data_IF_897250769877
#
_entry.id   IF_897250769877
#
_cell.length_a   1.000
_cell.length_b   1.000
_cell.length_c   1.000
_cell.angle_alpha   90.00
_cell.angle_beta   90.00
_cell.angle_gamma   90.00
#
_symmetry.space_group_name_H-M   'P 1'
#
loop_
_entity.id
_entity.type
_entity.pdbx_description
1 polymer ?
#
# COMPACT_ATOMS: atom_id res chain seq x y z
N UNK A 1 -21.56 -48.63 47.10
CA UNK A 1 -22.05 -47.59 48.84
C UNK A 1 -21.55 -46.52 48.54
N UNK A 2 -21.88 -45.30 48.74
CA UNK A 2 -21.91 -44.08 48.37
C UNK A 2 -21.06 -43.58 49.07
N UNK A 3 -20.24 -42.06 48.62
CA UNK A 3 -19.77 -41.38 48.51
C UNK A 3 -19.56 -39.88 48.34
N UNK A 4 -20.20 -39.33 48.45
CA UNK A 4 -20.57 -37.76 47.89
C UNK A 4 -19.00 -37.14 48.03
N UNK A 5 -18.71 -35.64 46.91
CA UNK A 5 -17.67 -34.98 46.79
C UNK A 5 -18.23 -34.01 45.72
N UNK A 6 -19.23 -33.04 45.85
CA UNK A 6 -19.83 -31.61 45.22
C UNK A 6 -18.21 -31.03 45.46
N UNK A 7 -18.15 -30.16 44.22
CA UNK A 7 -17.03 -29.02 44.31
C UNK A 7 -17.63 -28.37 42.79
N UNK A 8 -18.32 -27.58 42.89
CA UNK A 8 -18.58 -26.08 42.10
C UNK A 8 -17.46 -25.77 42.13
N UNK A 9 -16.72 -25.56 40.54
CA UNK A 9 -15.91 -24.52 40.40
C UNK A 9 -16.54 -24.01 39.18
N UNK A 10 -18.10 -23.01 39.22
CA UNK A 10 -18.19 -21.82 37.89
C UNK A 10 -16.83 -20.70 37.65
N UNK A 11 -16.77 -20.79 36.06
CA UNK A 11 -15.70 -20.31 35.88
C UNK A 11 -15.29 -19.85 34.44
N UNK A 12 -16.63 -19.11 33.99
CA UNK A 12 -16.13 -18.27 32.67
C UNK A 12 -15.80 -18.74 31.35
N UNK A 13 -16.29 -18.78 30.86
CA UNK A 13 -16.57 -18.56 29.24
C UNK A 13 -15.66 -17.09 28.84
N UNK A 14 -14.43 -17.38 28.06
CA UNK A 14 -13.94 -15.82 27.76
C UNK A 14 -14.02 -15.99 26.78
N UNK A 15 -14.74 -16.07 26.13
CA UNK A 15 -15.04 -15.42 24.58
C UNK A 15 -14.16 -14.51 24.34
N UNK A 16 -13.36 -14.52 23.67
CA UNK A 16 -11.79 -13.43 23.24
C UNK A 16 -13.02 -12.77 22.18
N UNK A 17 -13.32 -11.43 22.30
CA UNK A 17 -13.65 -10.58 21.37
C UNK A 17 -12.18 -10.11 20.86
N UNK A 18 -11.81 -10.33 19.86
CA UNK A 18 -10.92 -9.75 19.05
C UNK A 18 -11.80 -8.29 18.97
N UNK A 19 -11.44 -7.41 19.53
CA UNK A 19 -11.17 -5.97 19.32
C UNK A 19 -10.28 -6.12 17.87
N UNK A 20 -10.87 -6.05 16.65
CA UNK A 20 -10.21 -5.20 15.71
C UNK A 20 -10.38 -4.12 15.96
N UNK A 21 -9.12 -3.09 16.20
CA UNK A 21 -9.19 -1.97 16.32
C UNK A 21 -8.45 -1.34 14.61
N UNK A 22 -9.68 -1.23 13.74
CA UNK A 22 -10.03 -0.40 12.49
C UNK A 22 -9.16 0.47 12.29
N UNK A 23 -7.76 0.82 12.28
CA UNK A 23 -7.37 1.82 12.01
C UNK A 23 -8.06 1.89 10.67
N UNK A 24 -8.67 3.02 10.55
CA UNK A 24 -8.70 3.48 9.26
C UNK A 24 -7.19 3.20 7.99
N UNK A 25 -7.38 2.67 6.84
CA UNK A 25 -6.38 3.03 5.60
C UNK A 25 -6.69 3.99 5.38
N UNK A 26 -6.29 5.29 5.61
CA UNK A 26 -6.00 6.37 5.00
C UNK A 26 -5.59 6.27 3.98
N UNK A 27 -5.48 5.60 3.16
CA UNK A 27 -5.36 5.58 1.75
C UNK A 27 -6.71 6.42 0.89
N UNK A 28 -6.71 7.48 1.12
CA UNK A 28 -7.37 8.59 1.11
C UNK A 28 -7.82 8.41 -0.48
N UNK A 29 -8.81 7.77 -1.01
CA UNK A 29 -9.39 7.88 -2.70
C UNK A 29 -9.42 9.15 -2.86
N UNK A 30 -8.22 9.57 -3.44
CA UNK A 30 -8.02 10.52 -4.41
C UNK A 30 -8.16 10.34 -6.06
N UNK A 31 -9.27 10.12 -6.01
CA UNK A 31 -9.67 10.05 -7.71
C UNK A 31 -8.40 11.19 -8.48
N UNK A 32 -8.06 10.38 -9.20
CA UNK A 32 -6.71 10.81 -9.91
C UNK A 32 -7.77 11.72 -10.96
N UNK A 33 -7.53 12.94 -11.49
CA UNK A 33 -8.07 13.90 -12.64
C UNK A 33 -6.92 14.29 -13.45
N UNK A 34 -7.05 14.65 -14.79
CA UNK A 34 -6.24 14.91 -15.46
C UNK A 34 -6.06 17.07 -15.54
N UNK A 35 -6.02 17.43 -13.88
CA UNK A 35 -6.33 18.87 -14.07
C UNK A 35 -5.13 19.50 -14.20
N UNK A 36 -4.12 19.19 -14.93
CA UNK A 36 -3.32 20.21 -15.94
C UNK A 36 -3.64 19.76 -17.39
N UNK A 37 -4.41 19.48 -17.59
CA UNK A 37 -4.45 19.25 -19.09
C UNK A 37 -6.21 19.83 -19.76
N UNK A 38 -6.16 20.81 -18.63
CA UNK A 38 -7.58 21.29 -19.20
C UNK A 38 -8.73 20.58 -19.25
N UNK A 39 -9.71 21.34 -20.03
CA UNK A 39 -11.08 20.43 -20.14
C UNK A 39 -11.17 19.69 -20.92
N UNK A 40 -11.69 18.28 -20.79
CA UNK A 40 -11.95 17.34 -21.64
C UNK A 40 -12.75 17.85 -22.74
N UNK A 41 -12.70 17.82 -23.98
CA UNK A 41 -13.34 18.57 -24.87
C UNK A 41 -14.66 17.97 -25.19
N UNK A 42 -16.01 18.48 -25.32
CA UNK A 42 -17.35 17.84 -25.67
C UNK A 42 -17.72 17.51 -27.05
N UNK A 43 -17.99 15.48 -27.08
CA UNK A 43 -18.31 15.39 -28.43
C UNK A 43 -19.11 15.65 -28.86
N UNK A 44 -19.63 16.60 -30.37
CA UNK A 44 -20.55 17.27 -31.09
C UNK A 44 -21.46 16.02 -31.07
N UNK A 45 -23.04 16.83 -31.43
CA UNK A 45 -24.08 16.34 -32.48
C UNK A 45 -24.24 16.09 -33.65
N UNK A 46 -24.32 15.26 -34.50
CA UNK A 46 -23.59 15.26 -35.84
C UNK A 46 -25.73 15.13 -36.37
N UNK A 47 -25.78 16.40 -37.26
CA UNK A 47 -27.11 16.81 -37.89
C UNK A 47 -27.25 16.37 -39.26
N UNK A 48 -27.90 15.59 -39.74
CA UNK A 48 -28.14 14.83 -41.34
C UNK A 48 -29.31 14.75 -41.36
N UNK A 49 -29.82 16.29 -40.96
CA UNK A 49 -31.13 16.60 -41.42
C UNK A 49 -31.20 17.35 -42.97
N UNK A 50 -30.07 17.48 -43.68
CA UNK A 50 -29.51 18.44 -44.84
C UNK A 50 -28.37 18.40 -44.97
N UNK A 51 -27.70 18.76 -46.57
CA UNK A 51 -26.32 18.58 -46.57
C UNK A 51 -25.46 19.74 -45.97
N UNK A 52 -26.58 20.83 -45.68
CA UNK A 52 -25.57 21.80 -44.88
C UNK A 52 -25.53 21.92 -43.46
N UNK A 53 -26.63 21.20 -43.13
CA UNK A 53 -26.07 20.63 -41.36
C UNK A 53 -25.36 19.06 -41.34
N UNK A 54 -25.25 18.60 -42.24
CA UNK A 54 -24.44 17.94 -42.13
C UNK A 54 -22.65 18.18 -42.72
N UNK A 55 -22.62 19.07 -43.42
CA UNK A 55 -21.11 19.96 -43.66
C UNK A 55 -21.05 20.88 -42.31
N UNK A 56 -21.85 21.41 -41.79
CA UNK A 56 -21.38 22.06 -40.39
C UNK A 56 -21.51 21.00 -39.71
N UNK A 57 -21.59 19.87 -39.38
CA UNK A 57 -21.10 18.86 -38.26
C UNK A 57 -19.85 18.19 -38.57
N UNK A 58 -19.74 18.45 -40.40
CA UNK A 58 -18.19 17.69 -40.14
C UNK A 58 -17.05 18.26 -39.60
N UNK A 59 -17.26 19.75 -40.00
CA UNK A 59 -16.19 20.46 -39.45
C UNK A 59 -16.10 20.28 -38.03
N UNK A 60 -17.31 20.74 -36.97
CA UNK A 60 -17.49 20.33 -35.57
C UNK A 60 -17.10 19.23 -34.99
N UNK A 61 -17.22 18.11 -36.19
CA UNK A 61 -16.52 17.06 -35.46
C UNK A 61 -14.95 17.14 -36.09
N UNK A 62 -14.56 17.12 -37.06
CA UNK A 62 -12.88 18.00 -37.04
C UNK A 62 -12.27 18.27 -35.81
N UNK A 63 -12.91 19.72 -35.86
CA UNK A 63 -12.36 20.66 -34.76
C UNK A 63 -12.40 19.65 -33.72
N UNK A 64 -13.45 18.93 -32.59
CA UNK A 64 -13.74 18.22 -31.78
C UNK A 64 -12.41 16.92 -31.65
N UNK A 65 -12.17 16.06 -32.79
CA UNK A 65 -10.84 15.14 -32.84
C UNK A 65 -9.96 15.90 -32.77
N UNK A 66 -9.08 17.16 -33.58
CA UNK A 66 -8.46 17.40 -32.91
C UNK A 66 -7.86 17.82 -31.83
N UNK A 67 -9.09 18.55 -30.86
CA UNK A 67 -8.90 18.99 -29.37
C UNK A 67 -8.92 17.38 -28.54
N UNK A 68 -9.76 16.44 -28.61
CA UNK A 68 -9.72 15.02 -28.44
C UNK A 68 -8.17 14.46 -28.18
N UNK A 69 -7.73 14.76 -29.21
CA UNK A 69 -6.41 13.87 -29.39
C UNK A 69 -5.11 14.85 -28.80
N UNK A 70 -5.05 15.94 -28.71
CA UNK A 70 -4.27 17.01 -27.75
C UNK A 70 -4.85 16.45 -26.55
N UNK A 71 -5.95 16.61 -25.85
CA UNK A 71 -6.16 15.94 -24.48
C UNK A 71 -5.53 15.00 -24.17
N UNK A 72 -6.51 14.15 -24.96
CA UNK A 72 -5.41 12.43 -24.66
C UNK A 72 -3.82 12.12 -24.76
N UNK A 73 -3.44 12.96 -25.73
CA UNK A 73 -1.69 13.69 -25.39
C UNK A 73 -1.29 13.74 -24.46
N UNK A 74 -2.13 14.76 -23.65
CA UNK A 74 -1.76 15.38 -22.32
C UNK A 74 -2.06 14.20 -20.93
N UNK A 75 -3.74 13.83 -21.28
CA UNK A 75 -3.46 12.50 -19.92
C UNK A 75 -2.92 11.50 -19.58
N UNK A 76 -2.35 11.25 -21.18
CA UNK A 76 -1.73 9.54 -20.95
C UNK A 76 -0.06 10.21 -20.26
N UNK A 77 0.34 11.55 -20.36
CA UNK A 77 1.85 12.05 -20.31
C UNK A 77 1.34 12.27 -18.76
N UNK A 78 0.43 12.77 -18.24
CA UNK A 78 0.39 12.92 -17.03
C UNK A 78 0.08 11.83 -15.95
N UNK A 79 -0.75 10.77 -16.21
CA UNK A 79 -0.99 9.90 -15.79
C UNK A 79 0.53 9.10 -16.07
N UNK A 80 1.63 8.61 -17.36
CA UNK A 80 2.73 8.28 -17.36
C UNK A 80 3.90 8.92 -15.61
N UNK A 81 3.69 10.04 -15.60
CA UNK A 81 4.82 11.03 -14.97
C UNK A 81 4.34 10.52 -13.26
N UNK A 82 2.63 10.80 -13.39
CA UNK A 82 2.57 10.17 -11.70
C UNK A 82 2.51 8.97 -11.09
N UNK A 83 2.38 8.10 -12.29
CA UNK A 83 2.79 6.38 -12.08
C UNK A 83 4.04 6.39 -11.63
N UNK A 84 5.04 7.17 -12.76
CA UNK A 84 6.44 7.01 -12.32
C UNK A 84 6.93 7.00 -11.04
N UNK A 85 6.53 8.42 -10.68
CA UNK A 85 6.80 9.31 -9.15
C UNK A 85 6.06 8.45 -8.39
N UNK A 86 4.63 7.79 -8.27
CA UNK A 86 4.40 6.79 -7.48
C UNK A 86 4.79 5.98 -7.06
N UNK A 87 5.38 4.96 -8.55
CA UNK A 87 6.45 4.08 -8.42
C UNK A 87 7.86 3.87 -7.60
N UNK A 88 8.38 4.97 -8.08
CA UNK A 88 9.68 5.56 -7.29
C UNK A 88 9.75 5.59 -5.74
N UNK A 89 8.55 6.94 -5.50
CA UNK A 89 8.18 6.30 -3.96
C UNK A 89 8.65 5.45 -3.32
N UNK A 90 7.31 4.73 -3.89
CA UNK A 90 7.10 3.13 -3.09
C UNK A 90 8.45 2.53 -3.49
N UNK A 91 9.71 2.21 -4.37
CA UNK A 91 10.65 1.93 -4.42
C UNK A 91 11.90 2.29 -3.06
N UNK A 92 11.48 3.76 -3.17
CA UNK A 92 12.24 4.09 -1.89
C UNK A 92 11.51 3.96 -0.64
N UNK A 93 10.44 3.98 -0.36
CA UNK A 93 10.03 3.56 1.29
C UNK A 93 10.31 2.19 1.41
N UNK A 94 10.34 1.05 0.34
CA UNK A 94 10.74 -0.23 0.87
C UNK A 94 12.28 -0.54 0.77
N UNK A 95 12.79 0.05 0.11
CA UNK A 95 14.22 0.12 0.15
C UNK A 95 14.89 0.91 1.78
N UNK A 96 14.36 1.43 1.96
CA UNK A 96 13.90 1.97 3.32
C UNK A 96 13.83 1.38 4.22
N UNK A 97 12.62 0.36 4.25
CA UNK A 97 11.92 -0.53 5.34
C UNK A 97 12.93 -1.67 5.30
N UNK A 98 13.92 -2.02 4.11
CA UNK A 98 14.67 -3.55 3.99
C UNK A 98 15.63 -3.28 4.69
N UNK A 99 16.46 -1.96 4.44
CA UNK A 99 17.53 -1.82 4.88
C UNK A 99 17.39 -2.00 6.46
N UNK A 100 16.55 -0.72 7.00
CA UNK A 100 16.23 -1.00 8.75
C UNK A 100 16.30 -2.33 8.85
N UNK A 101 15.53 -3.42 8.46
CA UNK A 101 15.07 -4.51 8.96
C UNK A 101 15.89 -5.30 9.07
N UNK A 102 17.20 -5.15 7.57
CA UNK A 102 18.38 -5.93 7.58
C UNK A 102 19.52 -5.29 9.03
N UNK A 103 19.46 -4.16 9.16
CA UNK A 103 20.31 -4.02 9.69
C UNK A 103 19.54 -4.18 11.54
N UNK A 104 18.10 -4.24 11.85
CA UNK A 104 17.88 -4.73 12.73
C UNK A 104 18.13 -6.20 13.24
N UNK A 105 18.16 -7.00 12.06
CA UNK A 105 18.73 -8.57 11.97
C UNK A 105 19.50 -9.07 12.56
N UNK A 106 20.93 -8.33 11.54
CA UNK A 106 22.37 -8.02 11.45
C UNK A 106 22.70 -7.68 13.14
N UNK A 107 22.23 -6.78 13.79
CA UNK A 107 22.25 -6.58 15.30
C UNK A 107 22.03 -7.64 15.99
N UNK A 108 20.76 -7.96 15.87
CA UNK A 108 20.06 -9.33 16.69
C UNK A 108 21.12 -10.59 16.77
N UNK A 109 21.15 -10.74 15.51
CA UNK A 109 22.34 -12.06 15.52
C UNK A 109 23.91 -11.41 16.12
N UNK A 110 24.41 -10.69 15.99
CA UNK A 110 25.29 -10.44 16.33
C UNK A 110 25.81 -10.15 17.99
N UNK A 111 24.54 -9.88 18.61
CA UNK A 111 24.15 -10.06 19.73
C UNK A 111 24.09 -11.13 20.63
N UNK A 112 23.34 -12.12 19.48
CA UNK A 112 23.33 -13.53 20.36
C UNK A 112 25.10 -14.47 20.20
N UNK A 113 25.70 -13.82 19.18
CA UNK A 113 26.98 -14.52 18.79
C UNK A 113 27.68 -14.01 20.33
N UNK A 114 27.65 -12.61 20.92
CA UNK A 114 27.96 -12.34 21.65
C UNK A 114 27.72 -12.71 23.27
N UNK A 115 26.48 -13.13 23.11
CA UNK A 115 25.89 -13.90 24.51
C UNK A 115 26.35 -15.16 24.56
N UNK A 116 26.09 -15.88 23.62
CA UNK A 116 26.92 -16.74 23.18
C UNK A 116 28.40 -17.35 23.68
N UNK A 117 29.71 -16.63 23.50
CA UNK A 117 30.86 -16.65 23.38
C UNK A 117 30.74 -16.32 25.32
N UNK A 118 30.32 -15.67 25.39
CA UNK A 118 30.04 -14.71 27.09
C UNK A 118 29.67 -16.22 28.02
N UNK A 119 28.77 -16.27 27.61
CA UNK A 119 28.37 -17.61 28.37
C UNK A 119 29.12 -18.73 28.46
N UNK A 120 30.04 -19.48 27.21
CA UNK A 120 30.77 -20.17 27.23
C UNK A 120 32.12 -19.65 28.27
N UNK A 121 32.64 -18.67 27.91
CA UNK A 121 34.05 -18.21 28.80
C UNK A 121 33.49 -18.37 30.43
N UNK A 122 32.31 -17.80 30.35
CA UNK A 122 31.92 -17.58 32.01
C UNK A 122 31.61 -19.57 32.51
N UNK A 123 30.73 -19.97 31.90
CA UNK A 123 30.80 -21.47 32.23
C UNK A 123 32.28 -22.17 32.13
N UNK A 124 33.46 -21.79 31.10
CA UNK A 124 34.56 -22.31 31.42
C UNK A 124 35.43 -21.63 32.75
N UNK A 125 35.02 -20.79 33.04
CA UNK A 125 35.53 -20.00 34.65
C UNK A 125 35.12 -20.89 35.79
N UNK A 126 33.35 -20.85 35.40
CA UNK A 126 33.12 -22.02 36.75
C UNK A 126 33.74 -23.24 37.23
N UNK A 127 33.98 -23.85 35.99
CA UNK A 127 34.16 -25.34 36.24
C UNK A 127 35.63 -25.02 36.64
N UNK A 128 36.12 -24.16 36.45
CA UNK A 128 37.80 -24.10 36.86
C UNK A 128 37.75 -24.07 38.35
N UNK A 129 36.85 -23.03 38.54
CA UNK A 129 36.92 -22.84 40.46
C UNK A 129 36.45 -23.51 40.90
N UNK A 130 35.67 -24.46 40.68
CA UNK A 130 35.51 -25.88 41.57
C UNK A 130 36.21 -26.58 41.57
N UNK A 131 37.17 -26.44 41.32
CA UNK A 131 38.43 -27.58 41.35
C UNK A 131 39.98 -26.96 41.45
#
# INVERSE_FOLDING_TARGET
>A
MIRKGFYLIAGLTAAQLCSSVAIPAQAADKMWTASACGAEPVAPSVEVSSVDKYNASVDKVSAYEKAARTYNSCVAKAAVKEETAISNEAREKIAHIHEGSSTVQKRIAGNFTKLTTALKAGGAKLQKAEH
#
